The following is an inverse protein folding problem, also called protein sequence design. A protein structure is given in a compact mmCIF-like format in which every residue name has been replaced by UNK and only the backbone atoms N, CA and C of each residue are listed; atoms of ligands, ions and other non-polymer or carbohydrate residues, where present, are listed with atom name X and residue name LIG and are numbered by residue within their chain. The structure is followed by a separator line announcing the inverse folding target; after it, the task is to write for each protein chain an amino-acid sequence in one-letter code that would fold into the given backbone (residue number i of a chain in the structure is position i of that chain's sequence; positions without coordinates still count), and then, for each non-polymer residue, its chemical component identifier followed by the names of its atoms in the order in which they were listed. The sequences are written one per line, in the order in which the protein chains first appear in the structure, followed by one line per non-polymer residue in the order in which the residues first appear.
data_IF_116879536513
#
_entry.id   IF_116879536513
#
_cell.length_a   1.000
_cell.length_b   1.000
_cell.length_c   1.000
_cell.angle_alpha   90.00
_cell.angle_beta   90.00
_cell.angle_gamma   90.00
#
_symmetry.space_group_name_H-M   'P 1'
#
loop_
_entity.id
_entity.type
_entity.pdbx_description
1 polymer ?
#
# COMPACT_ATOMS: atom_id res chain seq x y z
N UNK A 1 31.31 -92.79 -39.57
CA UNK A 1 30.51 -93.60 -40.14
C UNK A 1 29.27 -93.78 -39.57
N UNK A 2 28.08 -93.63 -39.77
CA UNK A 2 26.97 -93.54 -39.45
C UNK A 2 26.42 -94.77 -38.91
N UNK A 3 25.34 -94.99 -38.17
CA UNK A 3 24.04 -95.98 -37.75
C UNK A 3 24.21 -97.12 -36.93
N UNK A 4 23.77 -97.22 -35.55
CA UNK A 4 22.51 -98.38 -35.58
C UNK A 4 22.72 -99.31 -33.93
N UNK A 5 21.45 -98.39 -33.42
CA UNK A 5 20.60 -99.20 -32.53
C UNK A 5 20.70 -100.05 -31.40
N UNK A 6 20.07 -100.06 -30.30
CA UNK A 6 19.15 -99.91 -29.23
C UNK A 6 19.24 -101.79 -28.89
N UNK A 7 19.44 -101.71 -27.52
CA UNK A 7 18.96 -102.66 -26.37
C UNK A 7 18.68 -102.24 -25.41
N UNK A 8 17.25 -102.46 -24.88
CA UNK A 8 16.33 -102.66 -23.58
C UNK A 8 17.14 -103.11 -22.29
N UNK A 9 16.45 -102.29 -21.53
CA UNK A 9 16.05 -102.85 -20.00
C UNK A 9 15.55 -101.45 -19.36
N UNK A 10 13.84 -101.76 -19.17
CA UNK A 10 13.01 -100.97 -18.16
C UNK A 10 13.31 -101.17 -16.53
N UNK A 11 13.54 -99.58 -15.98
CA UNK A 11 13.15 -99.82 -14.36
C UNK A 11 12.26 -98.48 -14.60
N UNK A 12 11.28 -98.45 -14.42
CA UNK A 12 10.42 -97.85 -13.14
C UNK A 12 10.75 -96.96 -12.44
N UNK A 13 9.69 -95.97 -13.01
CA UNK A 13 8.59 -95.00 -12.11
C UNK A 13 9.17 -94.63 -11.05
N UNK A 14 8.75 -92.74 -11.51
CA UNK A 14 8.17 -92.15 -11.23
C UNK A 14 8.16 -90.66 -11.92
N UNK A 15 7.43 -90.69 -12.67
CA UNK A 15 6.96 -89.25 -13.33
C UNK A 15 6.28 -88.65 -12.04
N UNK A 16 7.02 -87.41 -11.56
CA UNK A 16 6.35 -86.31 -10.90
C UNK A 16 5.34 -85.50 -11.66
N UNK A 17 4.45 -85.85 -12.17
CA UNK A 17 3.44 -85.46 -12.63
C UNK A 17 2.96 -84.34 -11.14
N UNK A 18 3.57 -83.17 -11.26
CA UNK A 18 2.73 -81.94 -10.74
C UNK A 18 1.70 -82.01 -11.54
N UNK A 19 0.23 -82.66 -11.31
CA UNK A 19 -1.07 -82.14 -11.35
C UNK A 19 -1.27 -80.82 -11.11
N UNK A 20 -0.65 -79.39 -11.97
CA UNK A 20 -0.92 -78.12 -11.85
C UNK A 20 -2.37 -78.23 -13.33
N UNK A 21 -3.50 -78.46 -12.22
CA UNK A 21 -4.63 -78.47 -13.01
C UNK A 21 -5.94 -77.96 -12.06
N UNK A 22 -5.36 -76.97 -10.86
CA UNK A 22 -6.44 -76.05 -10.10
C UNK A 22 -6.23 -74.97 -9.34
N UNK A 23 -5.20 -74.59 -10.04
CA UNK A 23 -4.37 -73.14 -10.05
C UNK A 23 -4.62 -71.71 -10.48
N UNK A 24 -5.36 -71.46 -11.43
CA UNK A 24 -4.98 -70.58 -12.19
C UNK A 24 -5.97 -69.56 -11.78
N UNK A 25 -7.22 -70.02 -11.80
CA UNK A 25 -8.25 -68.87 -11.06
C UNK A 25 -8.13 -68.14 -9.73
N UNK A 26 -7.60 -69.12 -8.82
CA UNK A 26 -7.41 -68.24 -7.42
C UNK A 26 -6.27 -67.80 -7.24
N UNK A 27 -4.98 -67.58 -8.51
CA UNK A 27 -4.19 -66.83 -8.54
C UNK A 27 -4.21 -65.60 -9.13
N UNK A 28 -5.57 -65.43 -10.26
CA UNK A 28 -5.62 -64.34 -11.24
C UNK A 28 -6.36 -63.66 -9.79
N UNK A 29 -7.52 -64.29 -9.40
CA UNK A 29 -8.53 -63.39 -7.99
C UNK A 29 -7.62 -62.99 -7.34
N UNK A 30 -6.41 -63.69 -6.28
CA UNK A 30 -5.67 -63.19 -5.64
C UNK A 30 -4.87 -61.67 -6.18
N UNK A 31 -4.43 -61.97 -6.78
CA UNK A 31 -3.87 -60.74 -8.13
C UNK A 31 -4.85 -59.40 -8.82
N UNK A 32 -5.85 -59.85 -8.99
CA UNK A 32 -7.13 -58.71 -8.96
C UNK A 32 -7.34 -58.04 -8.05
N UNK A 33 -7.17 -59.15 -6.28
CA UNK A 33 -7.91 -58.39 -4.88
C UNK A 33 -6.73 -57.63 -4.67
N UNK A 34 -5.36 -57.66 -4.98
CA UNK A 34 -4.14 -57.48 -4.61
C UNK A 34 -4.26 -55.69 -5.36
N UNK A 35 -4.28 -55.58 -6.72
CA UNK A 35 -4.59 -54.45 -7.49
C UNK A 35 -5.78 -53.40 -6.97
N UNK A 36 -6.77 -54.37 -6.67
CA UNK A 36 -7.77 -53.87 -5.81
C UNK A 36 -7.36 -52.82 -5.08
N UNK A 37 -7.16 -53.55 -3.76
CA UNK A 37 -6.56 -52.58 -2.55
C UNK A 37 -5.85 -51.98 -2.65
N UNK A 38 -4.72 -51.75 -3.82
CA UNK A 38 -4.00 -50.83 -4.34
C UNK A 38 -4.60 -49.81 -4.75
N UNK A 39 -5.78 -49.78 -5.82
CA UNK A 39 -6.31 -48.60 -6.20
C UNK A 39 -7.28 -47.75 -5.10
N UNK A 40 -8.14 -48.83 -4.19
CA UNK A 40 -8.76 -48.35 -3.01
C UNK A 40 -7.77 -47.55 -2.18
N UNK A 41 -7.11 -47.43 -1.79
CA UNK A 41 -5.28 -46.92 -0.86
C UNK A 41 -5.52 -45.26 -1.57
N UNK A 42 -4.74 -45.54 -2.99
CA UNK A 42 -4.70 -44.13 -3.88
C UNK A 42 -6.26 -43.83 -3.82
N UNK A 43 -7.36 -44.29 -4.51
CA UNK A 43 -8.32 -43.04 -4.23
C UNK A 43 -9.10 -42.57 -2.67
N UNK A 44 -8.45 -43.05 -1.87
CA UNK A 44 -8.97 -42.97 -0.27
C UNK A 44 -7.63 -41.43 -0.14
N UNK A 45 -6.83 -41.63 -0.28
CA UNK A 45 -5.45 -40.56 -0.44
C UNK A 45 -5.97 -39.02 -1.40
N UNK A 46 -6.34 -40.07 -2.80
CA UNK A 46 -6.73 -38.75 -3.83
C UNK A 46 -7.77 -37.79 -3.27
N UNK A 47 -7.26 -36.35 -2.96
CA UNK A 47 -8.28 -35.23 -2.46
C UNK A 47 -9.22 -35.32 -3.94
N UNK A 48 -8.56 -34.86 -5.21
CA UNK A 48 -10.12 -34.92 -6.30
C UNK A 48 -10.82 -35.79 -6.60
N UNK A 49 -11.02 -37.12 -5.82
CA UNK A 49 -11.98 -37.91 -5.99
C UNK A 49 -13.12 -37.74 -4.84
N UNK A 50 -12.64 -36.99 -3.80
CA UNK A 50 -13.92 -36.62 -2.69
C UNK A 50 -13.99 -35.34 -3.72
N UNK A 51 -13.29 -34.58 -4.09
CA UNK A 51 -13.95 -33.01 -4.44
C UNK A 51 -14.19 -33.21 -5.98
N UNK A 52 -15.78 -34.45 -6.36
CA UNK A 52 -15.74 -34.40 -7.99
C UNK A 52 -16.84 -33.47 -8.05
N UNK A 53 -17.36 -33.23 -9.04
CA UNK A 53 -18.61 -32.48 -9.61
C UNK A 53 -19.56 -33.55 -10.18
N UNK A 54 -18.90 -34.66 -9.97
CA UNK A 54 -19.61 -35.92 -11.04
C UNK A 54 -20.66 -36.15 -9.86
N UNK A 55 -22.44 -35.76 -9.79
CA UNK A 55 -23.09 -35.81 -9.16
C UNK A 55 -23.98 -37.35 -9.03
N UNK A 56 -23.42 -38.78 -9.97
CA UNK A 56 -23.24 -39.86 -8.98
C UNK A 56 -22.48 -40.59 -8.42
N UNK A 57 -21.14 -39.81 -8.41
CA UNK A 57 -19.75 -40.34 -7.78
C UNK A 57 -20.40 -39.82 -6.44
N UNK A 58 -20.55 -38.62 -6.47
CA UNK A 58 -20.95 -37.69 -4.93
C UNK A 58 -21.91 -38.33 -4.06
N UNK A 59 -23.13 -38.57 -4.90
CA UNK A 59 -23.79 -39.43 -4.22
C UNK A 59 -23.24 -40.73 -3.72
N UNK A 60 -22.73 -41.39 -4.36
CA UNK A 60 -22.12 -42.85 -3.58
C UNK A 60 -21.30 -42.70 -2.19
N UNK A 61 -20.42 -41.21 -2.63
CA UNK A 61 -19.55 -40.90 -1.53
C UNK A 61 -19.98 -40.62 -0.22
N UNK A 62 -21.15 -39.89 -0.54
CA UNK A 62 -22.15 -39.17 0.52
C UNK A 62 -22.68 -40.46 1.22
N UNK A 63 -23.24 -41.30 0.82
CA UNK A 63 -24.02 -42.51 1.23
C UNK A 63 -23.50 -43.65 1.49
N UNK A 64 -21.97 -43.84 1.22
CA UNK A 64 -21.59 -45.25 1.69
C UNK A 64 -20.28 -44.44 2.68
N UNK A 65 -19.42 -43.62 2.16
CA UNK A 65 -18.50 -42.89 2.82
C UNK A 65 -18.48 -41.52 3.39
N UNK A 66 -20.00 -41.04 4.33
CA UNK A 66 -20.17 -39.72 4.63
C UNK A 66 -19.20 -38.94 5.39
N UNK A 67 -18.98 -39.64 6.01
CA UNK A 67 -17.42 -39.26 7.59
C UNK A 67 -16.70 -38.54 6.53
N UNK A 68 -16.03 -39.28 5.58
CA UNK A 68 -14.63 -39.04 4.46
C UNK A 68 -15.23 -37.92 4.08
N UNK A 69 -15.96 -37.88 3.25
CA UNK A 69 -16.73 -37.03 2.10
C UNK A 69 -16.68 -35.52 3.35
N UNK A 70 -17.62 -35.77 4.23
CA UNK A 70 -17.64 -34.50 5.10
C UNK A 70 -16.39 -33.85 5.36
N UNK A 71 -15.34 -34.87 5.43
CA UNK A 71 -13.85 -34.13 6.31
C UNK A 71 -13.48 -33.28 4.91
N UNK A 72 -14.05 -33.86 3.95
CA UNK A 72 -12.80 -33.17 2.81
C UNK A 72 -13.37 -31.91 2.70
N UNK A 73 -14.57 -31.82 2.73
CA UNK A 73 -16.14 -30.70 1.67
C UNK A 73 -15.61 -29.41 3.03
N UNK A 74 -15.18 -30.16 4.57
CA UNK A 74 -15.08 -29.17 5.83
C UNK A 74 -13.57 -28.50 5.61
N UNK A 75 -12.89 -29.07 4.82
CA UNK A 75 -11.50 -28.66 4.42
C UNK A 75 -11.54 -27.60 3.40
N UNK A 76 -12.39 -27.73 2.34
CA UNK A 76 -12.61 -26.70 1.70
C UNK A 76 -13.21 -25.37 1.62
N UNK A 77 -14.57 -25.94 2.43
CA UNK A 77 -15.32 -24.79 2.76
C UNK A 77 -14.23 -23.94 4.04
N UNK A 78 -13.47 -24.50 4.61
CA UNK A 78 -12.48 -23.37 5.94
C UNK A 78 -11.48 -22.65 4.36
N UNK A 79 -10.95 -23.33 3.21
CA UNK A 79 -10.43 -22.55 2.27
C UNK A 79 -10.97 -21.45 1.32
N UNK A 80 -12.03 -21.76 1.39
CA UNK A 80 -12.93 -20.50 0.57
C UNK A 80 -13.35 -19.60 1.08
N UNK A 81 -13.65 -20.03 2.66
CA UNK A 81 -14.23 -19.06 3.26
C UNK A 81 -13.12 -17.75 4.07
N UNK A 82 -11.83 -18.35 4.29
CA UNK A 82 -10.74 -17.77 4.35
C UNK A 82 -9.85 -17.26 2.98
N UNK A 83 -10.19 -17.63 1.82
CA UNK A 83 -10.19 -17.17 1.05
C UNK A 83 -11.13 -15.77 0.32
N UNK A 84 -12.07 -15.99 0.87
CA UNK A 84 -13.46 -14.68 0.90
C UNK A 84 -12.59 -13.68 1.77
N UNK A 85 -12.26 -13.74 3.08
CA UNK A 85 -11.94 -13.10 4.21
C UNK A 85 -10.71 -12.31 3.32
N UNK A 86 -9.72 -13.02 3.05
CA UNK A 86 -8.71 -12.18 2.60
C UNK A 86 -9.25 -11.55 1.69
N UNK A 87 -10.20 -12.01 0.75
CA UNK A 87 -10.26 -10.85 -0.50
C UNK A 87 -10.92 -9.48 -0.03
N UNK A 88 -11.66 -9.83 1.27
CA UNK A 88 -12.61 -8.79 1.58
C UNK A 88 -11.52 -7.50 2.46
N UNK A 89 -10.41 -8.34 3.31
CA UNK A 89 -8.94 -7.83 3.77
C UNK A 89 -8.81 -7.04 2.93
N UNK A 90 -8.41 -7.15 1.74
CA UNK A 90 -7.49 -7.08 0.75
C UNK A 90 -8.69 -5.59 -0.14
N UNK A 91 -9.71 -5.88 -0.50
CA UNK A 91 -10.35 -5.07 -0.62
C UNK A 91 -10.70 -3.22 0.27
N UNK A 92 -10.24 -3.58 1.28
CA UNK A 92 -10.70 -2.91 2.61
C UNK A 92 -9.42 -1.89 2.47
N UNK A 93 -8.56 -2.71 2.78
CA UNK A 93 -7.00 -2.00 2.50
C UNK A 93 -6.40 -1.30 1.50
N UNK A 94 -7.04 -1.43 0.25
CA UNK A 94 -6.83 -1.02 -0.89
C UNK A 94 -7.75 0.34 -0.84
N UNK A 95 -9.23 0.16 -0.41
CA UNK A 95 -9.99 1.48 -0.13
C UNK A 95 -9.43 2.38 0.54
N UNK A 96 -8.53 1.84 1.99
CA UNK A 96 -8.08 2.74 2.75
C UNK A 96 -6.57 3.50 2.46
N UNK A 97 -5.79 2.69 1.28
CA UNK A 97 -4.55 3.44 0.98
C UNK A 97 -4.90 4.12 0.53
N UNK A 98 -6.13 4.35 -1.03
CA UNK A 98 -6.32 4.84 -1.82
C UNK A 98 -6.64 6.64 -1.14
N UNK A 99 -7.68 6.05 -0.56
CA UNK A 99 -8.06 7.18 0.15
C UNK A 99 -7.22 7.95 1.24
N UNK A 100 -6.36 7.44 2.08
CA UNK A 100 -4.82 7.78 2.52
C UNK A 100 -3.95 8.71 1.92
N UNK A 101 -3.93 7.89 0.36
CA UNK A 101 -3.04 8.78 -0.80
C UNK A 101 -3.58 9.87 -1.36
N UNK A 102 -4.89 9.76 -1.73
CA UNK A 102 -6.01 11.16 -1.82
C UNK A 102 -6.06 12.12 -0.93
N UNK A 103 -5.78 11.92 0.50
CA UNK A 103 -5.67 13.19 1.49
C UNK A 103 -4.37 13.32 1.42
N UNK A 104 -3.30 12.79 1.43
CA UNK A 104 -1.41 13.03 1.31
C UNK A 104 -1.46 14.13 0.25
N UNK A 105 -2.18 13.64 -1.04
CA UNK A 105 -1.91 14.53 -2.32
C UNK A 105 -2.38 15.81 -2.09
N UNK A 106 -3.74 16.05 -2.05
CA UNK A 106 -4.58 17.45 -1.28
C UNK A 106 -3.76 17.94 -0.23
N UNK A 107 -2.99 17.55 0.74
CA UNK A 107 -2.72 18.10 1.59
C UNK A 107 -1.11 18.75 1.15
N UNK A 108 -0.41 17.93 0.27
CA UNK A 108 0.73 19.01 -0.46
C UNK A 108 0.38 19.73 -1.17
N UNK A 109 -0.48 19.64 -2.23
CA UNK A 109 -1.54 21.04 -2.78
C UNK A 109 -1.52 22.28 -2.10
N UNK A 110 -2.19 22.26 -0.63
CA UNK A 110 -2.47 22.85 -0.09
C UNK A 110 -1.65 23.81 0.54
N UNK A 111 -0.27 22.77 1.13
CA UNK A 111 0.91 23.60 1.90
C UNK A 111 1.57 24.37 0.60
N UNK A 112 1.80 23.44 -0.89
CA UNK A 112 2.39 24.93 -1.68
C UNK A 112 1.77 25.76 -2.12
N UNK A 113 0.13 25.66 -1.96
CA UNK A 113 -0.69 27.00 -2.16
C UNK A 113 -0.58 27.73 -1.12
N UNK A 114 -0.30 27.40 -0.07
CA UNK A 114 -0.44 27.99 1.35
C UNK A 114 1.53 28.95 0.93
N UNK A 115 2.61 28.35 0.83
CA UNK A 115 3.88 28.56 0.71
C UNK A 115 4.15 30.17 -0.39
N UNK A 116 3.46 29.34 -1.21
CA UNK A 116 3.38 30.77 -2.31
C UNK A 116 2.62 31.61 -1.84
N UNK A 117 1.52 31.95 -0.89
CA UNK A 117 0.70 33.22 -0.74
C UNK A 117 2.05 33.40 0.53
N UNK A 118 2.37 32.66 0.97
CA UNK A 118 3.17 33.28 1.96
C UNK A 118 4.66 34.09 1.60
N UNK A 119 5.39 34.12 0.70
CA UNK A 119 6.02 34.13 -0.48
C UNK A 119 5.71 35.86 -0.57
N UNK A 120 4.63 35.54 -1.54
CA UNK A 120 3.75 37.44 -1.99
C UNK A 120 3.63 37.91 -0.59
N UNK A 121 3.34 37.49 0.27
CA UNK A 121 2.94 38.42 1.14
C UNK A 121 4.20 38.48 1.93
N UNK A 122 5.69 38.74 1.95
CA UNK A 122 6.59 38.64 2.58
C UNK A 122 7.29 39.73 1.49
N UNK A 123 7.12 39.90 0.21
CA UNK A 123 7.78 40.55 -0.79
C UNK A 123 6.31 41.64 -0.93
N UNK A 124 5.47 41.39 -0.38
CA UNK A 124 4.59 43.02 -0.24
C UNK A 124 5.10 43.47 0.74
N UNK A 125 5.17 42.89 1.65
CA UNK A 125 5.78 43.29 3.47
C UNK A 125 7.19 44.36 3.17
N UNK A 126 8.03 43.80 2.63
CA UNK A 126 9.58 44.15 2.21
C UNK A 126 9.47 45.28 1.56
N UNK A 127 8.30 45.44 0.33
CA UNK A 127 8.04 46.14 -0.32
C UNK A 127 7.41 47.35 0.20
N UNK A 128 6.33 47.09 1.09
CA UNK A 128 5.84 48.41 1.98
C UNK A 128 6.76 49.27 3.30
N UNK A 129 7.86 48.12 3.76
CA UNK A 129 8.78 48.57 4.62
C UNK A 129 9.73 49.26 4.05
N UNK A 130 10.52 49.15 2.81
CA UNK A 130 11.03 49.95 2.04
C UNK A 130 10.90 51.31 1.54
N UNK A 131 9.15 51.09 1.36
CA UNK A 131 8.58 52.91 0.46
C UNK A 131 8.48 53.36 2.10
N UNK A 132 8.00 53.04 3.33
CA UNK A 132 7.96 53.71 4.54
C UNK A 132 9.30 54.12 5.20
N UNK A 133 10.75 53.67 5.05
CA UNK A 133 11.90 53.94 5.56
C UNK A 133 12.37 54.49 4.53
N UNK A 134 12.02 54.94 3.32
CA UNK A 134 12.10 55.63 2.40
C UNK A 134 11.62 56.90 2.68
N UNK A 135 10.53 57.31 2.76
CA UNK A 135 9.72 58.07 3.73
C UNK A 135 10.41 58.54 4.98
N UNK A 136 10.54 57.59 5.92
CA UNK A 136 11.76 58.07 6.80
C UNK A 136 12.74 59.05 6.59
N UNK A 137 13.16 58.18 6.08
CA UNK A 137 14.69 58.99 5.51
C UNK A 137 15.12 60.26 5.03
N UNK A 138 13.23 60.74 4.18
CA UNK A 138 13.37 62.22 3.49
C UNK A 138 12.90 62.94 5.00
N UNK A 139 12.24 62.58 5.61
CA UNK A 139 11.46 63.09 6.90
C UNK A 139 12.78 63.79 7.80
N UNK A 140 13.49 62.49 8.25
CA UNK A 140 14.88 62.52 9.16
C UNK A 140 15.28 63.76 8.30
N UNK A 141 15.92 63.79 7.01
CA UNK A 141 16.65 65.01 5.88
C UNK A 141 15.61 66.45 6.63
N UNK A 142 14.65 66.43 6.61
CA UNK A 142 13.92 67.41 6.76
C UNK A 142 13.74 67.89 8.26
N UNK A 143 13.97 67.53 8.96
CA UNK A 143 14.37 67.59 10.71
C UNK A 143 15.22 68.26 10.69
N UNK A 144 16.32 67.66 10.29
CA UNK A 144 17.67 67.99 10.16
C UNK A 144 17.97 69.45 9.56
N UNK A 145 17.26 69.53 8.25
CA UNK A 145 17.46 70.85 7.81
C UNK A 145 16.87 71.81 8.91
N UNK A 146 15.22 71.45 9.17
CA UNK A 146 14.87 72.70 10.36
C UNK A 146 15.39 72.92 11.80
N UNK A 147 16.44 71.91 12.24
CA UNK A 147 17.23 71.86 13.30
C UNK A 147 18.31 73.06 12.77
N UNK A 148 18.88 72.98 11.81
CA UNK A 148 19.93 73.44 11.30
C UNK A 148 19.51 75.47 11.12
N UNK A 149 18.24 75.11 10.57
CA UNK A 149 17.51 76.68 10.40
C UNK A 149 17.12 77.10 11.45
N UNK A 150 16.44 76.37 12.86
CA UNK A 150 16.63 77.16 13.94
C UNK A 150 17.23 77.89 14.59
N UNK A 151 18.92 77.01 14.55
CA UNK A 151 19.48 77.46 15.16
C UNK A 151 20.62 78.83 14.65
N UNK A 152 20.46 78.83 12.80
CA UNK A 152 20.57 79.99 12.50
C UNK A 152 19.79 81.45 12.45
N UNK A 153 18.17 81.25 12.84
CA UNK A 153 17.38 82.42 12.30
C UNK A 153 16.54 82.18 14.38
N UNK A 154 16.64 83.85 14.25
CA UNK A 154 15.60 84.52 15.12
C UNK A 154 14.10 83.64 15.43
N UNK A 155 13.51 83.26 16.25
CA UNK A 155 11.69 82.80 16.02
C UNK A 155 10.75 83.59 14.71
N UNK A 156 11.39 84.64 14.95
CA UNK A 156 10.14 85.59 14.05
C UNK A 156 10.62 85.75 12.59
N UNK A 157 12.12 85.51 12.46
CA UNK A 157 12.20 85.20 11.03
C UNK A 157 12.22 83.92 10.60
N UNK A 158 12.36 82.73 11.23
CA UNK A 158 12.50 81.69 11.03
C UNK A 158 10.79 81.02 10.52
N UNK A 159 9.78 82.12 11.06
CA UNK A 159 8.43 81.96 10.57
C UNK A 159 8.38 82.73 9.49
N UNK A 160 8.80 83.78 8.82
CA UNK A 160 8.85 84.37 7.61
C UNK A 160 9.27 83.44 6.68
N UNK A 161 10.83 82.59 6.97
CA UNK A 161 11.42 81.79 6.09
C UNK A 161 10.62 80.60 6.27
N UNK A 162 10.35 79.83 7.01
CA UNK A 162 9.35 78.27 6.68
C UNK A 162 8.15 78.76 6.89
N UNK A 163 7.55 79.55 5.86
CA UNK A 163 6.13 79.46 5.85
C UNK A 163 5.07 78.17 5.89
N UNK A 164 5.44 77.51 7.13
CA UNK A 164 4.31 75.88 6.89
C UNK A 164 3.28 76.22 6.68
N UNK A 165 2.53 75.58 5.50
CA UNK A 165 0.99 75.28 4.80
C UNK A 165 0.14 74.25 5.85
N UNK A 166 0.67 73.41 6.03
CA UNK A 166 0.09 72.17 6.34
C UNK A 166 0.62 71.94 8.40
N UNK A 167 -0.57 71.07 8.74
CA UNK A 167 -0.55 71.47 10.02
C UNK A 167 0.57 70.30 10.51
N UNK A 168 0.93 69.57 9.96
CA UNK A 168 2.50 68.04 10.09
C UNK A 168 3.66 69.20 10.09
N UNK A 169 3.64 69.72 9.35
CA UNK A 169 5.13 71.03 9.22
C UNK A 169 5.10 72.18 10.57
N UNK A 170 3.49 72.38 11.22
CA UNK A 170 3.29 73.45 12.51
C UNK A 170 3.90 72.39 13.74
N UNK A 171 3.32 70.93 13.59
CA UNK A 171 3.40 70.13 14.52
C UNK A 171 5.03 69.89 14.56
N UNK A 172 6.04 69.48 13.75
CA UNK A 172 6.88 69.28 13.43
C UNK A 172 8.39 70.42 14.33
N UNK A 173 7.89 71.90 13.70
CA UNK A 173 8.64 73.13 14.24
C UNK A 173 8.51 73.29 16.13
N UNK A 174 6.78 72.82 16.30
CA UNK A 174 6.49 73.03 17.71
C UNK A 174 6.84 71.82 18.67
N UNK A 175 6.99 70.64 17.90
CA UNK A 175 7.12 69.15 18.68
C UNK A 175 8.06 68.63 18.52
N UNK A 176 8.98 68.70 18.44
CA UNK A 176 10.31 68.13 17.80
C UNK A 176 10.76 66.74 18.19
N UNK A 177 10.56 66.65 19.78
CA UNK A 177 10.82 65.53 20.11
C UNK A 177 9.72 64.26 19.20
N UNK A 178 8.51 64.54 19.61
CA UNK A 178 7.74 63.43 18.97
C UNK A 178 7.92 63.16 17.42
N UNK A 179 7.92 64.55 16.72
CA UNK A 179 8.25 64.68 15.45
C UNK A 179 9.85 63.75 15.07
N UNK A 180 10.78 63.94 16.00
CA UNK A 180 11.83 62.28 15.72
C UNK A 180 11.35 61.09 16.22
N UNK A 181 10.61 60.85 17.19
CA UNK A 181 9.66 59.29 17.68
C UNK A 181 9.00 59.06 16.61
N UNK A 182 8.72 59.61 15.60
CA UNK A 182 7.72 58.97 14.30
C UNK A 182 8.13 57.82 13.33
N UNK A 183 9.72 58.11 13.21
CA UNK A 183 10.35 57.21 12.40
C UNK A 183 11.51 56.25 13.09
N UNK A 184 11.76 56.07 14.46
CA UNK A 184 12.40 55.74 15.49
C UNK A 184 12.63 55.98 17.03
#
# INVERSE_FOLDING_TARGET
MVDENQSSNQGADEDIKTKEQAGGLLSTLATLIFWLVIASTMLWNWDGFWQTDIKPLERFQKEYFSSKYNEEQLKISRITNNNKLIADIRGRLEKAEKSAEEKVEKAIEEKVAALSKLDDIELQLSNYLDKENTKCRYFDTSLRMIDHLTKKYSEDELKRVLSCTSAECENILHYRQEARSICG
#
